data_IF_782550738812
#
_entry.id   IF_782550738812
#
_cell.length_a   1.000
_cell.length_b   1.000
_cell.length_c   1.000
_cell.angle_alpha   90.00
_cell.angle_beta   90.00
_cell.angle_gamma   90.00
#
_symmetry.space_group_name_H-M   'P 1'
#
loop_
_entity.id
_entity.type
_entity.pdbx_description
1 polymer ?
#
# COMPACT_ATOMS: atom_id res chain seq x y z
N UNK A 1 -22.52 -20.09 16.52
CA UNK A 1 -22.30 -17.99 16.25
C UNK A 1 -20.97 -18.28 15.86
N UNK A 2 -20.70 -17.56 14.65
CA UNK A 2 -19.55 -17.04 14.66
C UNK A 2 -18.99 -15.89 15.50
N UNK A 3 -18.39 -15.24 16.14
CA UNK A 3 -18.40 -14.23 16.91
C UNK A 3 -18.02 -12.66 16.15
N UNK A 4 -18.81 -11.94 16.84
CA UNK A 4 -18.77 -10.61 16.11
C UNK A 4 -17.48 -10.37 15.59
N UNK A 5 -16.80 -9.72 14.42
CA UNK A 5 -15.28 -9.17 14.49
C UNK A 5 -15.56 -8.06 14.67
N UNK A 6 -14.71 -7.84 15.62
CA UNK A 6 -14.04 -6.67 16.16
C UNK A 6 -13.11 -5.35 15.47
N UNK A 7 -12.75 -5.96 14.96
CA UNK A 7 -11.42 -4.97 13.90
C UNK A 7 -11.04 -6.32 12.75
N UNK A 8 -10.84 -5.56 11.71
CA UNK A 8 -9.45 -6.24 10.53
C UNK A 8 -8.55 -5.23 10.47
N UNK A 9 -7.32 -6.20 11.02
CA UNK A 9 -6.10 -5.47 11.04
C UNK A 9 -5.29 -5.71 9.70
N UNK A 10 -4.54 -4.95 9.57
CA UNK A 10 -3.93 -4.63 7.92
C UNK A 10 -2.05 -4.22 8.43
N UNK A 11 -1.22 -4.83 8.77
CA UNK A 11 0.16 -4.24 8.29
C UNK A 11 0.58 -4.02 7.39
N UNK A 12 1.24 -2.36 7.16
CA UNK A 12 1.21 -1.62 6.25
C UNK A 12 2.83 -1.28 6.14
N UNK A 13 3.87 -1.65 4.96
CA UNK A 13 4.64 -1.75 5.12
C UNK A 13 5.44 -0.41 3.36
N UNK A 14 6.51 -0.37 3.80
CA UNK A 14 6.94 0.12 2.29
C UNK A 14 7.19 -0.69 1.16
N UNK A 15 7.46 -1.82 1.01
CA UNK A 15 7.93 -3.02 0.24
C UNK A 15 5.85 -3.43 -0.50
N UNK A 16 5.02 -2.95 0.29
CA UNK A 16 4.02 -3.30 -0.19
C UNK A 16 3.22 -2.48 -1.48
N UNK A 17 4.35 -1.24 -1.02
CA UNK A 17 4.08 0.13 -2.22
C UNK A 17 4.51 -0.30 -3.82
N UNK A 18 5.27 -1.14 -3.62
CA UNK A 18 6.22 -1.26 -4.64
C UNK A 18 5.21 -2.71 -5.68
N UNK A 19 4.82 -3.28 -4.76
CA UNK A 19 3.63 -4.31 -5.20
C UNK A 19 2.44 -3.87 -6.15
N UNK A 20 1.76 -2.75 -6.02
CA UNK A 20 0.56 -2.09 -6.56
C UNK A 20 0.18 -1.96 -7.98
N UNK A 21 1.64 -1.51 -8.71
CA UNK A 21 1.28 -1.65 -10.46
C UNK A 21 0.73 -2.32 -10.97
N UNK A 22 0.01 -3.56 -10.46
CA UNK A 22 0.02 -4.65 -11.45
C UNK A 22 0.91 -5.12 -12.12
N UNK A 23 2.13 -4.77 -12.34
CA UNK A 23 3.07 -5.21 -12.97
C UNK A 23 3.57 -6.98 -13.40
N UNK A 24 3.03 -7.68 -11.89
CA UNK A 24 2.94 -9.05 -12.02
C UNK A 24 2.25 -9.73 -13.12
N UNK A 25 1.90 -10.59 -13.38
CA UNK A 25 1.45 -11.20 -14.46
C UNK A 25 0.10 -11.62 -13.93
N UNK A 26 0.11 -11.93 -12.58
CA UNK A 26 -1.39 -12.67 -11.91
C UNK A 26 -2.43 -11.32 -11.10
N UNK A 27 -1.67 -10.61 -11.05
CA UNK A 27 -2.16 -8.96 -10.89
C UNK A 27 -2.82 -8.45 -11.70
N UNK A 28 -2.76 -8.84 -13.14
CA UNK A 28 -3.16 -8.34 -14.65
C UNK A 28 -4.88 -8.06 -14.37
N UNK A 29 -5.53 -8.98 -13.70
CA UNK A 29 -7.39 -9.17 -13.70
C UNK A 29 -7.48 -8.72 -11.72
N UNK A 30 -6.49 -8.36 -11.24
CA UNK A 30 -7.03 -7.63 -10.10
C UNK A 30 -7.48 -6.15 -10.31
N UNK A 31 -8.92 -5.70 -9.42
CA UNK A 31 -9.35 -4.70 -9.55
C UNK A 31 -8.24 -3.29 -9.26
N UNK A 32 -8.82 -2.15 -10.28
CA UNK A 32 -7.98 -1.27 -10.21
C UNK A 32 -8.94 -0.48 -9.83
N UNK A 33 -8.36 0.75 -8.72
CA UNK A 33 -9.54 1.65 -7.59
C UNK A 33 -8.41 3.07 -8.12
N UNK A 34 -9.65 4.25 -7.84
CA UNK A 34 -8.66 5.32 -8.06
C UNK A 34 -9.85 6.23 -7.44
N UNK A 35 -8.80 7.60 -6.93
CA UNK A 35 -10.15 8.76 -6.89
C UNK A 35 -10.30 9.63 -7.36
N UNK A 36 -11.39 9.95 -8.09
CA UNK A 36 -11.79 11.23 -8.89
C UNK A 36 -11.36 12.20 -8.32
N UNK A 37 -12.11 13.31 -9.32
CA UNK A 37 -12.08 14.47 -9.33
C UNK A 37 -12.51 15.19 -7.80
N UNK A 38 -13.60 14.40 -7.65
CA UNK A 38 -14.37 15.05 -6.26
C UNK A 38 -13.83 13.71 -5.30
N UNK A 39 -12.86 13.61 -5.13
CA UNK A 39 -11.88 12.85 -4.17
C UNK A 39 -12.96 11.50 -3.68
N UNK A 40 -13.83 10.93 -4.53
CA UNK A 40 -14.37 9.68 -4.47
C UNK A 40 -13.68 7.96 -5.03
N UNK A 41 -14.05 7.77 -4.43
CA UNK A 41 -13.53 6.13 -4.85
C UNK A 41 -14.24 5.62 -6.01
N UNK A 42 -13.53 5.22 -7.22
CA UNK A 42 -14.07 4.57 -8.24
C UNK A 42 -12.91 3.07 -8.60
N UNK A 43 -14.34 2.87 -9.47
CA UNK A 43 -13.30 1.18 -9.77
C UNK A 43 -13.14 1.77 -11.47
N UNK A 44 -12.04 1.80 -11.66
CA UNK A 44 -11.08 1.94 -12.93
C UNK A 44 -10.61 0.96 -13.68
N UNK A 45 -11.67 -0.11 -13.78
CA UNK A 45 -11.73 -1.13 -14.28
C UNK A 45 -10.39 -2.57 -13.77
N UNK A 46 -10.02 -2.96 -14.36
CA UNK A 46 -8.55 -4.55 -14.51
C UNK A 46 -7.78 -3.76 -14.62
N UNK A 47 -6.41 -4.23 -13.74
CA UNK A 47 -5.37 -3.51 -14.29
C UNK A 47 -4.51 -3.56 -16.27
N UNK A 48 -5.45 -5.03 -16.51
CA UNK A 48 -4.86 -5.23 -17.76
C UNK A 48 -6.40 -4.54 -18.71
N UNK A 49 -7.50 -3.88 -18.19
CA UNK A 49 -8.39 -3.09 -19.07
C UNK A 49 -8.09 -1.42 -19.38
N UNK A 50 -7.50 -1.20 -17.56
CA UNK A 50 -6.81 -0.03 -17.58
C UNK A 50 -5.55 0.38 -18.43
N UNK A 51 -4.80 -0.27 -19.08
CA UNK A 51 -3.34 -0.25 -19.76
C UNK A 51 -4.20 -0.47 -21.36
N UNK A 52 -5.10 -0.89 -21.61
CA UNK A 52 -5.63 -0.60 -22.60
C UNK A 52 -6.16 0.41 -23.51
N UNK A 53 -7.34 1.14 -22.24
CA UNK A 53 -7.93 2.53 -22.21
C UNK A 53 -6.53 3.76 -21.87
N UNK A 54 -5.75 3.61 -21.28
CA UNK A 54 -4.76 4.27 -20.88
C UNK A 54 -3.59 4.23 -21.60
N UNK A 55 -3.05 4.49 -22.63
CA UNK A 55 -2.11 3.87 -23.43
C UNK A 55 -0.40 4.61 -22.88
N UNK A 56 -0.53 5.71 -22.03
CA UNK A 56 0.57 6.05 -21.15
C UNK A 56 1.03 4.63 -20.24
N UNK A 57 0.00 4.22 -19.74
CA UNK A 57 -0.23 3.62 -18.45
C UNK A 57 0.40 2.04 -19.54
N UNK A 58 -0.35 2.01 -20.52
CA UNK A 58 0.11 0.65 -21.22
C UNK A 58 1.91 0.74 -21.75
N UNK A 59 2.02 1.86 -22.28
CA UNK A 59 3.51 2.13 -22.91
C UNK A 59 4.65 1.65 -21.13
N UNK A 60 4.50 1.89 -20.40
CA UNK A 60 4.93 2.16 -19.17
C UNK A 60 5.20 1.02 -18.43
N UNK A 61 3.89 -0.02 -18.48
CA UNK A 61 3.58 -1.66 -18.63
C UNK A 61 4.57 -2.37 -19.38
N UNK A 62 4.47 -1.98 -20.66
CA UNK A 62 5.83 -2.70 -21.90
C UNK A 62 7.03 -2.75 -21.41
N UNK A 63 7.26 -1.11 -21.53
CA UNK A 63 8.52 -0.56 -20.99
C UNK A 63 9.19 -1.25 -19.63
N UNK A 64 8.07 -1.32 -18.63
CA UNK A 64 8.68 -2.19 -17.80
C UNK A 64 8.54 -3.76 -17.33
N UNK A 65 8.06 -4.18 -18.63
CA UNK A 65 7.94 -5.70 -18.73
C UNK A 65 9.63 -6.03 -19.37
N UNK A 66 9.92 -5.22 -20.55
CA UNK A 66 10.68 -6.05 -21.86
C UNK A 66 11.83 -5.45 -21.35
N UNK A 67 12.05 -4.08 -20.43
CA UNK A 67 13.52 -3.27 -20.47
C UNK A 67 13.65 -3.56 -18.97
N UNK A 68 14.39 -4.49 -18.11
CA UNK A 68 14.54 -4.52 -16.85
C UNK A 68 15.68 -3.12 -16.41
N UNK A 69 16.06 -2.65 -17.41
CA UNK A 69 16.72 -1.25 -16.83
C UNK A 69 15.63 -0.18 -16.53
N UNK A 70 14.62 0.25 -16.99
CA UNK A 70 13.28 0.56 -16.63
C UNK A 70 12.42 0.11 -15.35
N UNK A 71 12.68 -1.07 -15.41
CA UNK A 71 11.64 -1.68 -13.84
C UNK A 71 12.95 -1.12 -12.77
N UNK A 72 14.40 -0.97 -13.04
CA UNK A 72 15.31 -0.40 -11.87
C UNK A 72 15.16 1.25 -11.58
N UNK A 73 14.60 1.64 -12.59
CA UNK A 73 14.49 3.30 -12.76
C UNK A 73 13.33 3.41 -11.76
N UNK A 74 13.48 4.06 -10.23
CA UNK A 74 13.06 4.62 -9.94
C UNK A 74 12.77 5.80 -10.14
N UNK A 75 11.36 5.96 -10.42
CA UNK A 75 11.49 7.44 -10.97
C UNK A 75 10.10 7.93 -10.32
N UNK A 76 10.10 9.26 -10.25
CA UNK A 76 9.21 10.10 -8.83
C UNK A 76 7.51 9.72 -9.16
N UNK A 77 7.59 9.70 -10.45
CA UNK A 77 6.24 9.75 -11.41
C UNK A 77 5.42 8.25 -11.03
N UNK A 78 6.33 6.73 -10.89
CA UNK A 78 6.19 5.87 -10.33
C UNK A 78 5.96 5.54 -8.62
N UNK A 79 6.58 6.67 -8.49
CA UNK A 79 6.36 6.41 -6.44
C UNK A 79 5.25 7.05 -6.29
N UNK A 80 4.75 8.00 -6.73
CA UNK A 80 3.11 8.82 -6.86
C UNK A 80 2.56 7.78 -7.39
N UNK A 81 2.88 7.33 -8.12
CA UNK A 81 1.30 6.18 -8.90
C UNK A 81 1.39 5.02 -7.62
N UNK A 82 2.33 4.63 -7.43
CA UNK A 82 2.81 3.60 -6.46
C UNK A 82 1.38 3.87 -5.17
N UNK A 83 2.21 4.90 -4.42
CA UNK A 83 1.20 5.43 -3.40
C UNK A 83 0.17 5.68 -3.65
N UNK A 84 -0.31 6.54 -4.77
CA UNK A 84 -1.74 6.37 -5.29
C UNK A 84 -2.21 5.32 -5.01
N UNK A 85 -2.32 4.46 -6.20
CA UNK A 85 -3.31 3.09 -5.94
C UNK A 85 -3.02 2.14 -4.72
N UNK A 86 -2.08 2.59 -3.87
CA UNK A 86 -2.01 1.72 -2.30
C UNK A 86 -2.80 2.10 -1.35
N UNK A 87 -3.13 3.73 -1.62
CA UNK A 87 -4.00 4.34 -0.86
C UNK A 87 -5.76 4.11 -1.26
N UNK A 88 -5.21 3.91 -2.62
CA UNK A 88 -6.98 3.60 -3.33
C UNK A 88 -7.80 2.33 -3.04
N UNK A 89 -6.60 1.51 -2.81
CA UNK A 89 -6.75 -0.05 -2.90
C UNK A 89 -7.70 -0.15 -1.30
N UNK A 90 -5.98 0.69 -0.59
CA UNK A 90 -6.57 0.40 1.58
C UNK A 90 -8.07 1.29 1.35
N UNK A 91 -8.35 2.24 1.00
CA UNK A 91 -9.50 2.70 0.82
C UNK A 91 -10.55 2.23 0.49
N UNK A 92 -10.89 1.25 -0.85
CA UNK A 92 -11.87 0.00 -0.87
C UNK A 92 -11.80 -1.41 0.00
N UNK A 93 -10.47 -1.17 0.56
CA UNK A 93 -10.80 -2.53 1.27
C UNK A 93 -11.29 -2.04 3.09
N UNK A 94 -11.27 -0.72 3.44
CA UNK A 94 -11.90 0.29 4.76
C UNK A 94 -13.00 -0.26 4.36
N UNK A 95 -13.96 0.27 3.26
CA UNK A 95 -15.63 0.49 2.27
C UNK A 95 -15.70 -1.18 2.35
N UNK A 96 -15.07 -2.39 2.01
CA UNK A 96 -15.37 -3.85 2.03
C UNK A 96 -15.57 -3.96 3.49
N UNK A 97 -14.83 -4.23 4.46
CA UNK A 97 -14.68 -4.24 5.67
C UNK A 97 -15.76 -3.96 6.62
N UNK A 98 -16.04 -2.50 6.35
CA UNK A 98 -17.06 -1.85 7.20
C UNK A 98 -18.63 -2.64 6.35
N UNK A 99 -18.59 -2.94 5.08
CA UNK A 99 -19.85 -2.91 4.50
C UNK A 99 -20.05 -4.88 5.01
N UNK A 100 -19.27 -5.74 4.90
CA UNK A 100 -19.09 -7.19 5.21
C UNK A 100 -19.39 -7.76 6.94
N UNK A 101 -18.15 -6.97 7.59
CA UNK A 101 -17.96 -7.17 8.79
C UNK A 101 -18.35 -6.40 9.75
N UNK A 102 -19.32 -5.11 9.32
CA UNK A 102 -19.79 -4.00 10.42
C UNK A 102 -18.41 -3.52 11.98
N UNK A 103 -17.01 -3.25 10.89
CA UNK A 103 -16.12 -3.25 11.87
C UNK A 103 -14.73 -2.48 11.13
N UNK A 104 -14.40 -1.61 11.89
CA UNK A 104 -13.04 -0.63 11.41
C UNK A 104 -12.41 -1.35 10.89
N UNK A 105 -11.75 -1.07 9.75
CA UNK A 105 -10.31 -1.31 9.21
C UNK A 105 -9.28 -0.61 10.04
N UNK A 106 -8.16 -1.24 10.77
CA UNK A 106 -7.32 -0.35 11.41
C UNK A 106 -6.05 -0.76 10.53
N UNK A 107 -4.55 -0.08 10.48
CA UNK A 107 -3.30 0.10 9.67
C UNK A 107 -2.75 0.10 10.70
N UNK A 108 -1.91 -0.78 10.94
CA UNK A 108 -0.70 -1.10 11.98
C UNK A 108 0.53 -0.92 10.69
N UNK A 109 1.26 0.70 11.25
CA UNK A 109 2.11 0.91 9.72
C UNK A 109 3.36 0.80 10.42
N UNK A 110 4.15 0.42 9.11
CA UNK A 110 5.89 0.49 9.74
C UNK A 110 6.61 1.61 8.74
N UNK A 111 5.77 2.73 8.44
CA UNK A 111 6.31 3.65 7.56
C UNK A 111 6.79 4.55 8.05
N UNK A 112 7.44 5.83 7.07
CA UNK A 112 7.84 7.12 7.49
C UNK A 112 6.86 7.84 8.61
N UNK A 113 7.27 8.44 9.09
CA UNK A 113 6.69 9.92 10.02
C UNK A 113 7.02 10.72 9.53
N UNK A 114 6.54 12.30 10.01
CA UNK A 114 7.12 13.14 9.53
C UNK A 114 8.28 13.53 10.24
N UNK A 115 8.89 13.06 11.53
CA UNK A 115 10.13 13.12 11.91
C UNK A 115 10.85 12.33 12.35
N UNK A 116 11.88 11.83 12.41
CA UNK A 116 12.93 12.49 12.16
C UNK A 116 13.36 12.43 10.65
N UNK A 117 14.43 13.17 10.16
CA UNK A 117 14.88 13.66 8.62
C UNK A 117 15.63 11.90 8.08
N UNK A 118 16.73 11.61 9.33
CA UNK A 118 17.80 10.45 9.25
C UNK A 118 16.85 8.98 8.54
N UNK A 119 15.41 9.14 8.31
CA UNK A 119 14.99 7.83 7.94
C UNK A 119 15.01 7.10 6.38
N UNK A 120 15.85 6.05 6.15
CA UNK A 120 15.66 5.64 5.30
C UNK A 120 14.56 5.80 3.68
N UNK A 121 13.13 5.85 4.33
CA UNK A 121 12.45 5.12 3.73
C UNK A 121 11.00 6.46 3.69
N UNK A 122 11.82 8.01 3.39
CA UNK A 122 11.09 9.37 3.25
C UNK A 122 10.63 9.05 1.65
N UNK A 123 10.80 8.26 0.97
CA UNK A 123 10.43 8.32 -0.24
C UNK A 123 8.21 8.00 -0.19
N UNK A 124 8.32 6.93 1.10
CA UNK A 124 6.73 6.73 0.88
C UNK A 124 6.09 7.82 1.81
N UNK A 125 6.76 8.51 2.18
CA UNK A 125 6.12 9.43 3.20
C UNK A 125 4.45 10.04 2.24
N UNK A 126 4.56 10.32 1.06
CA UNK A 126 2.86 10.78 0.60
C UNK A 126 2.26 9.62 0.64
N UNK A 127 2.39 7.94 0.73
CA UNK A 127 1.85 7.38 0.87
C UNK A 127 1.27 7.13 1.88
N UNK A 128 2.13 7.16 3.34
CA UNK A 128 1.39 7.03 4.49
C UNK A 128 0.89 8.38 5.06
N UNK A 129 0.84 9.13 4.02
CA UNK A 129 -0.34 10.19 4.58
C UNK A 129 -1.24 10.36 4.18
N UNK A 130 -1.11 10.07 2.83
CA UNK A 130 -2.40 9.70 2.24
C UNK A 130 -3.54 8.37 2.94
N UNK A 131 -2.87 7.10 3.28
CA UNK A 131 -3.13 6.40 4.39
C UNK A 131 -3.94 7.03 5.57
N UNK A 132 -3.30 7.80 6.08
CA UNK A 132 -3.53 8.60 7.44
C UNK A 132 -5.03 9.50 6.69
N UNK A 133 -5.30 9.99 5.50
CA UNK A 133 -6.43 10.85 5.42
C UNK A 133 -7.31 9.40 5.02
N UNK A 134 -7.58 8.56 4.66
CA UNK A 134 -8.48 7.80 4.16
C UNK A 134 -9.58 7.53 5.88
N UNK A 135 -9.49 7.96 7.02
CA UNK A 135 -10.19 7.69 7.98
C UNK A 135 -10.32 6.86 8.61
N UNK A 136 -9.45 5.49 8.45
CA UNK A 136 -9.02 4.36 9.27
C UNK A 136 -8.25 4.99 10.20
N UNK A 137 -8.04 4.20 11.57
CA UNK A 137 -7.13 4.38 12.79
C UNK A 137 -6.05 3.76 12.12
N UNK A 138 -4.72 4.52 11.95
CA UNK A 138 -3.48 4.35 11.80
C UNK A 138 -2.46 4.01 13.07
N UNK A 139 -1.73 3.09 13.59
CA UNK A 139 -0.94 2.72 14.80
C UNK A 139 0.45 2.83 13.92
N UNK A 140 1.54 3.50 14.39
CA UNK A 140 2.92 3.19 13.88
C UNK A 140 3.66 2.20 15.14
N UNK A 141 3.78 1.20 14.33
CA UNK A 141 4.66 0.43 15.48
C UNK A 141 6.19 0.86 15.78
N UNK A 142 6.23 1.87 15.02
CA UNK A 142 7.54 2.81 15.36
C UNK A 142 7.51 3.39 16.63
N UNK A 143 5.91 3.71 17.23
CA UNK A 143 6.18 4.68 18.32
C UNK A 143 5.82 3.65 19.47
N UNK A 144 4.99 2.58 19.01
CA UNK A 144 4.80 1.48 19.86
C UNK A 144 6.05 0.71 20.36
N UNK A 145 6.98 0.71 19.69
CA UNK A 145 8.17 -0.19 20.04
C UNK A 145 9.57 0.55 20.08
N UNK A 146 9.34 1.67 19.72
CA UNK A 146 10.60 2.73 19.19
C UNK A 146 11.47 2.35 18.25
N UNK A 147 12.86 2.78 18.30
CA UNK A 147 13.64 2.78 16.87
C UNK A 147 14.14 1.34 16.37
N UNK A 148 14.09 0.92 14.77
CA UNK A 148 14.26 -0.59 14.52
C UNK A 148 15.53 -1.03 14.93
N UNK A 149 16.50 -0.65 15.30
CA UNK A 149 17.42 -1.18 15.95
C UNK A 149 17.24 -1.42 17.02
N UNK A 150 16.17 -1.61 17.80
CA UNK A 150 15.57 -2.35 19.33
C UNK A 150 14.66 -3.42 18.74
N UNK A 151 14.70 -3.63 17.18
CA UNK A 151 13.44 -4.80 16.98
C UNK A 151 13.42 -6.09 17.13
N UNK A 152 15.05 -6.54 17.31
CA UNK A 152 15.58 -7.88 16.65
C UNK A 152 14.82 -8.67 17.48
N UNK A 153 14.29 -8.72 19.18
CA UNK A 153 13.70 -9.61 19.77
C UNK A 153 12.02 -9.50 19.29
N UNK A 154 11.52 -9.07 18.43
CA UNK A 154 10.39 -9.12 17.53
C UNK A 154 10.21 -9.94 16.37
N UNK A 155 11.47 -10.19 15.70
CA UNK A 155 11.58 -10.84 14.69
C UNK A 155 12.20 -12.46 14.66
N UNK A 156 11.89 -13.13 13.46
CA UNK A 156 12.47 -14.18 13.38
C UNK A 156 14.01 -14.18 12.86
N UNK A 157 15.02 -14.41 13.54
CA UNK A 157 16.33 -14.52 12.98
C UNK A 157 16.40 -14.77 11.56
N UNK A 158 17.10 -13.63 10.64
CA UNK A 158 17.45 -13.68 9.51
C UNK A 158 16.27 -13.96 7.80
N UNK A 159 14.79 -13.79 8.45
CA UNK A 159 13.56 -13.77 7.90
C UNK A 159 12.94 -12.44 7.59
N UNK A 160 12.66 -11.94 8.81
CA UNK A 160 12.57 -10.16 8.71
C UNK A 160 10.71 -10.70 8.78
N UNK A 161 9.99 -11.44 9.03
CA UNK A 161 8.80 -11.73 10.04
C UNK A 161 8.82 -11.45 11.22
N UNK A 162 7.25 -10.95 11.89
CA UNK A 162 7.83 -11.16 13.40
C UNK A 162 7.43 -12.25 13.91
N UNK A 163 7.91 -12.36 15.16
CA UNK A 163 8.17 -13.58 16.20
C UNK A 163 6.33 -13.33 16.66
N UNK A 164 6.01 -14.97 16.77
CA UNK A 164 4.78 -15.22 17.49
C UNK A 164 4.65 -14.11 19.01
N UNK A 165 5.55 -13.67 19.10
CA UNK A 165 5.77 -12.76 20.78
C UNK A 165 5.12 -11.63 20.89
#
# INVERSE_FOLDING_TARGET
MIGKVAAVIVWVTPPHLERVTGDASWLANAPRYDFGPDGKLYYAGTFAEYRWTHPLAGLGWLARTHFRFVRRLGNAAMEREQARLYVALTARLKELVEERYYAPLILLSNGPEASPPDQPDLQYLPAFDGLRAIGAPVISVRNLLGPPSGWGPYFIPHDGHPTPL
#
